data_IF_162841323067
#
_entry.id   IF_162841323067
#
_cell.length_a   1.000
_cell.length_b   1.000
_cell.length_c   1.000
_cell.angle_alpha   90.00
_cell.angle_beta   90.00
_cell.angle_gamma   90.00
#
_symmetry.space_group_name_H-M   'P 1'
#
loop_
_entity.id
_entity.type
_entity.pdbx_description
1 polymer ?
#
# COMPACT_ATOMS: atom_id res chain seq x y z
N UNK A 1 13.44 -12.85 3.66
CA UNK A 1 12.66 -14.17 3.64
C UNK A 1 11.58 -14.41 4.55
N UNK A 2 10.40 -13.11 4.15
CA UNK A 2 9.27 -13.91 5.82
C UNK A 2 8.51 -15.16 5.92
N UNK A 3 8.74 -15.49 7.52
CA UNK A 3 8.07 -16.68 7.39
C UNK A 3 6.80 -16.77 7.84
N UNK A 4 5.62 -17.91 7.62
CA UNK A 4 4.36 -17.98 7.82
C UNK A 4 3.84 -17.08 9.20
N UNK A 5 4.93 -18.07 10.34
CA UNK A 5 4.90 -17.21 11.74
C UNK A 5 4.50 -15.45 11.51
N UNK A 6 5.51 -15.31 11.03
CA UNK A 6 6.12 -13.70 11.16
C UNK A 6 4.64 -12.95 10.06
N UNK A 7 4.52 -13.09 8.98
CA UNK A 7 3.13 -13.01 8.57
C UNK A 7 2.17 -12.87 8.82
N UNK A 8 1.90 -13.94 10.09
CA UNK A 8 0.48 -13.92 10.91
C UNK A 8 0.52 -13.25 11.95
N UNK A 9 1.81 -13.25 12.87
CA UNK A 9 1.88 -11.58 13.57
C UNK A 9 1.83 -10.11 13.14
N UNK A 10 2.35 -10.09 11.79
CA UNK A 10 2.42 -8.97 11.21
C UNK A 10 0.47 -8.62 10.96
N UNK A 11 -0.42 -9.78 10.48
CA UNK A 11 -1.50 -9.08 10.08
C UNK A 11 -2.80 -9.15 11.18
N UNK A 12 -2.46 -9.59 13.13
CA UNK A 12 -2.59 -9.49 14.11
C UNK A 12 -2.38 -8.38 14.34
N UNK A 13 -1.10 -7.28 14.57
CA UNK A 13 -0.97 -6.39 14.78
C UNK A 13 -1.39 -4.90 14.04
N UNK A 14 -1.85 -5.49 12.60
CA UNK A 14 -2.37 -4.77 11.48
C UNK A 14 -4.35 -4.86 12.14
N UNK A 15 -4.92 -5.90 12.32
CA UNK A 15 -6.40 -6.03 12.57
C UNK A 15 -6.24 -4.97 14.16
N UNK A 16 -5.19 -5.50 14.74
CA UNK A 16 -5.14 -4.51 16.17
C UNK A 16 -5.34 -3.06 15.86
N UNK A 17 -4.42 -2.68 14.78
CA UNK A 17 -4.79 -0.70 14.75
C UNK A 17 -6.03 -0.43 14.45
N UNK A 18 -6.63 -1.49 13.13
CA UNK A 18 -8.08 -0.89 12.97
C UNK A 18 -8.76 -1.01 13.89
N UNK A 19 -8.89 -2.05 15.00
CA UNK A 19 -9.68 -2.22 15.95
C UNK A 19 -9.26 -0.68 16.69
N UNK A 20 -8.34 -0.57 17.13
CA UNK A 20 -8.01 0.70 17.72
C UNK A 20 -8.54 1.95 17.36
N UNK A 21 -8.94 2.23 16.04
CA UNK A 21 -9.06 3.17 15.20
C UNK A 21 -10.96 3.43 15.25
N UNK A 22 -11.28 1.82 15.98
CA UNK A 22 -13.04 1.83 15.45
C UNK A 22 -13.28 2.61 16.78
N UNK A 23 -12.22 1.93 17.87
CA UNK A 23 -12.79 2.54 19.52
C UNK A 23 -12.53 4.00 19.74
N UNK A 24 -11.73 4.50 18.93
CA UNK A 24 -11.61 6.04 18.85
C UNK A 24 -12.49 6.56 18.61
N UNK A 25 -13.59 6.16 17.88
CA UNK A 25 -14.65 6.58 16.80
C UNK A 25 -14.41 6.87 15.33
N UNK A 26 -13.34 6.52 14.55
CA UNK A 26 -12.96 6.46 13.21
C UNK A 26 -13.77 5.23 12.76
N UNK A 27 -14.89 5.53 12.06
CA UNK A 27 -16.01 4.22 11.47
C UNK A 27 -15.17 4.44 9.64
N UNK A 28 -14.32 4.79 9.29
CA UNK A 28 -14.16 4.90 7.82
C UNK A 28 -12.43 4.86 7.92
N UNK A 29 -11.48 4.46 7.39
CA UNK A 29 -10.25 4.35 6.66
C UNK A 29 -10.14 3.93 5.34
N UNK A 30 -8.85 4.56 5.10
CA UNK A 30 -8.39 4.43 3.20
C UNK A 30 -6.92 3.74 3.44
N UNK A 31 -6.75 2.45 3.60
CA UNK A 31 -5.33 2.08 3.19
C UNK A 31 -4.91 2.60 2.12
N UNK A 32 -3.35 2.93 2.19
CA UNK A 32 -2.85 3.51 0.89
C UNK A 32 -1.29 3.14 0.74
N UNK A 33 -1.35 1.73 1.37
CA UNK A 33 0.36 1.12 1.60
C UNK A 33 0.60 0.10 2.37
N UNK A 34 -0.14 -1.16 1.62
CA UNK A 34 -0.36 -2.07 2.69
C UNK A 34 0.61 -3.80 2.62
N UNK A 35 1.01 -4.33 3.56
CA UNK A 35 1.62 -5.44 3.20
C UNK A 35 1.22 -6.71 2.42
N UNK A 36 1.47 -6.82 0.90
CA UNK A 36 0.62 -7.55 0.26
C UNK A 36 -0.90 -7.33 0.43
N UNK A 37 -1.94 -8.76 0.32
CA UNK A 37 -3.15 -8.38 0.57
C UNK A 37 -3.95 -8.17 1.91
N UNK A 38 -2.99 -7.44 3.02
CA UNK A 38 -3.89 -7.24 4.54
C UNK A 38 -4.42 -6.66 4.41
N UNK A 39 -4.70 -5.43 3.52
CA UNK A 39 -5.36 -4.29 3.31
C UNK A 39 -7.67 -5.37 2.93
N UNK A 40 -7.16 -5.68 1.90
CA UNK A 40 -8.27 -6.48 1.37
C UNK A 40 -8.46 -7.38 2.41
N UNK A 41 -7.87 -8.43 2.95
CA UNK A 41 -8.03 -9.44 3.80
C UNK A 41 -9.19 -9.12 5.26
N UNK A 42 -8.54 -7.83 5.58
CA UNK A 42 -8.98 -7.17 7.23
C UNK A 42 -10.42 -6.53 6.61
N UNK A 43 -10.40 -5.68 5.48
CA UNK A 43 -12.13 -5.18 5.33
C UNK A 43 -12.81 -6.50 5.08
N UNK A 44 -12.83 -7.35 4.16
CA UNK A 44 -13.35 -8.41 3.80
C UNK A 44 -14.15 -9.35 5.66
N UNK A 45 -12.75 -9.45 6.24
CA UNK A 45 -13.13 -9.83 7.85
C UNK A 45 -13.96 -8.49 8.39
N UNK A 46 -13.68 -7.59 8.02
CA UNK A 46 -14.82 -6.76 8.73
C UNK A 46 -15.66 -6.75 8.53
N UNK A 47 -16.14 -7.11 6.59
CA UNK A 47 -17.04 -6.45 6.33
C UNK A 47 -18.14 -7.55 6.51
N UNK A 48 -17.80 -8.72 6.62
CA UNK A 48 -18.61 -10.03 7.62
C UNK A 48 -18.50 -10.55 8.90
N UNK A 49 -18.38 -9.48 9.46
CA UNK A 49 -18.45 -9.50 10.83
C UNK A 49 -17.70 -10.79 12.01
N UNK A 50 -16.03 -10.83 11.07
CA UNK A 50 -15.46 -11.88 11.58
C UNK A 50 -14.24 -11.21 12.34
N UNK A 51 -13.84 -9.77 12.05
CA UNK A 51 -13.09 -8.92 12.56
C UNK A 51 -13.85 -7.34 13.31
N UNK A 52 -13.59 -7.05 14.35
CA UNK A 52 -13.88 -5.50 14.85
C UNK A 52 -12.97 -4.99 13.84
N UNK A 53 -13.22 -3.59 13.60
CA UNK A 53 -12.57 -2.05 13.00
C UNK A 53 -14.12 -1.47 12.06
N UNK A 54 -13.12 -0.54 11.41
CA UNK A 54 -13.83 0.55 11.12
C UNK A 54 -13.96 -0.05 9.41
N UNK A 55 -15.65 0.37 8.88
CA UNK A 55 -14.89 -0.10 7.04
C UNK A 55 -13.84 0.56 6.67
N UNK A 56 -13.05 -0.18 5.53
CA UNK A 56 -11.89 0.02 4.70
C UNK A 56 -12.41 0.14 3.61
N UNK A 57 -11.50 0.77 2.92
CA UNK A 57 -11.18 0.86 1.27
C UNK A 57 -9.90 0.58 1.52
N UNK A 58 -9.59 -0.42 0.57
CA UNK A 58 -7.77 -1.09 0.42
C UNK A 58 -7.76 -0.76 -0.43
N UNK A 59 -6.28 -0.48 -0.77
CA UNK A 59 -5.17 -0.17 -1.87
C UNK A 59 -4.57 -1.68 -1.75
N UNK A 60 -3.87 -2.05 -0.79
CA UNK A 60 -2.90 -2.94 -0.68
C UNK A 60 -1.62 -2.39 -1.08
N UNK A 61 -0.74 -3.01 -1.82
CA UNK A 61 0.45 -2.64 -1.94
C UNK A 61 0.25 -1.27 -3.23
N UNK A 62 1.34 -0.34 -2.89
CA UNK A 62 1.69 0.76 -4.04
C UNK A 62 2.17 1.05 -5.15
N UNK A 63 1.94 1.35 -6.03
CA UNK A 63 2.96 1.55 -7.24
C UNK A 63 4.31 2.35 -7.08
N UNK A 64 4.96 2.24 -7.01
CA UNK A 64 6.83 2.88 -7.23
C UNK A 64 7.11 2.88 -8.46
N UNK A 65 8.38 3.02 -8.76
CA UNK A 65 9.62 3.21 -9.48
C UNK A 65 11.02 2.51 -8.64
N UNK A 66 11.55 1.81 -9.31
CA UNK A 66 12.82 1.45 -8.77
C UNK A 66 13.71 2.79 -8.12
N UNK A 67 14.04 2.31 -6.68
CA UNK A 67 14.73 3.62 -5.56
C UNK A 67 13.34 4.69 -5.63
N UNK A 68 11.99 5.25 -6.15
CA UNK A 68 11.29 5.59 -5.58
C UNK A 68 10.76 5.25 -4.52
N UNK A 69 9.41 5.86 -3.85
CA UNK A 69 9.23 6.36 -2.47
C UNK A 69 8.97 4.68 -2.35
N UNK A 70 8.89 4.12 -1.21
CA UNK A 70 8.22 2.95 -0.61
C UNK A 70 8.56 1.74 -1.46
N UNK A 71 9.46 1.97 -2.72
CA UNK A 71 9.88 0.77 -2.69
C UNK A 71 10.51 -0.57 -2.54
N UNK A 72 9.65 -1.80 -2.56
CA UNK A 72 10.09 -2.82 -2.02
C UNK A 72 9.75 -2.78 -0.41
N UNK A 73 8.54 -2.27 0.04
CA UNK A 73 8.34 -2.27 1.07
C UNK A 73 6.77 -2.22 1.39
N UNK A 74 6.10 -1.49 1.21
CA UNK A 74 4.64 -1.50 1.05
C UNK A 74 4.06 -0.85 -0.16
N UNK A 75 5.02 -0.39 -1.28
CA UNK A 75 5.10 -0.26 -2.87
C UNK A 75 5.86 -1.50 -3.74
N UNK A 76 5.23 -1.37 -5.01
CA UNK A 76 6.18 -2.74 -5.77
C UNK A 76 6.72 -1.47 -6.76
N UNK A 77 8.02 -2.33 -7.26
CA UNK A 77 8.63 -1.25 -7.56
C UNK A 77 8.56 -2.00 -9.37
N UNK A 78 7.57 -1.12 -10.27
CA UNK A 78 7.36 -1.25 -11.58
C UNK A 78 8.46 -0.52 -12.52
N UNK A 79 9.24 -1.53 -13.55
CA UNK A 79 10.46 -1.04 -13.94
C UNK A 79 9.62 -0.13 -15.42
N UNK A 80 9.04 -0.66 -15.49
CA UNK A 80 8.02 -0.27 -16.64
C UNK A 80 6.50 0.06 -16.53
N UNK A 81 5.91 0.37 -17.88
CA UNK A 81 4.62 0.92 -18.12
C UNK A 81 4.09 -0.56 -17.72
N UNK A 82 4.22 -1.46 -18.55
CA UNK A 82 3.56 -2.79 -18.47
C UNK A 82 3.43 -3.28 -17.27
N UNK A 83 4.88 -3.48 -16.43
CA UNK A 83 5.03 -3.94 -15.20
C UNK A 83 3.88 -3.04 -14.54
N UNK A 84 3.97 -1.63 -14.52
CA UNK A 84 2.64 -1.05 -13.40
C UNK A 84 1.36 -1.35 -14.29
N UNK A 85 0.83 -1.83 -15.13
CA UNK A 85 -0.28 -1.73 -15.72
C UNK A 85 -0.71 -3.79 -15.01
N UNK A 86 0.46 -4.56 -15.29
CA UNK A 86 0.38 -5.67 -15.04
C UNK A 86 0.35 -6.08 -13.30
N UNK A 87 0.46 -4.64 -12.35
CA UNK A 87 0.39 -4.90 -10.94
C UNK A 87 -0.68 -4.18 -10.60
N UNK A 88 -1.72 -3.38 -11.88
CA UNK A 88 -2.67 -2.91 -11.93
C UNK A 88 -3.83 -4.04 -11.80
N UNK A 89 -3.46 -4.78 -12.68
CA UNK A 89 -4.80 -5.87 -12.90
C UNK A 89 -4.53 -6.77 -11.54
N UNK A 90 -3.63 -7.40 -10.82
CA UNK A 90 -3.04 -7.76 -9.66
C UNK A 90 -3.82 -7.55 -8.68
N UNK A 91 -3.93 -6.07 -8.64
CA UNK A 91 -4.16 -5.36 -7.32
C UNK A 91 -6.52 -5.49 -8.03
N UNK A 92 -6.56 -5.69 -9.13
CA UNK A 92 -8.33 -5.89 -9.53
C UNK A 92 -8.43 -7.16 -8.70
N UNK A 93 -7.60 -8.33 -9.11
CA UNK A 93 -7.88 -9.49 -8.57
C UNK A 93 -8.12 -9.57 -7.23
N UNK A 94 -7.02 -8.84 -6.65
CA UNK A 94 -7.03 -8.61 -5.07
C UNK A 94 -8.41 -7.97 -4.31
N UNK A 95 -9.22 -7.53 -5.61
CA UNK A 95 -10.29 -7.09 -4.90
C UNK A 95 -10.49 -5.89 -4.52
N UNK A 96 -8.95 -4.95 -4.67
CA UNK A 96 -8.98 -3.60 -4.22
C UNK A 96 -9.94 -2.23 -4.71
N UNK A 97 -9.51 -1.26 -3.51
CA UNK A 97 -11.06 -0.25 -4.08
C UNK A 97 -10.16 0.71 -4.63
N UNK A 98 -9.04 0.88 -4.59
CA UNK A 98 -8.09 2.23 -4.97
C UNK A 98 -6.78 1.51 -5.26
N UNK A 99 -6.26 1.99 -6.22
CA UNK A 99 -4.60 2.05 -6.65
C UNK A 99 -4.11 3.12 -5.92
N UNK A 100 -2.94 3.10 -5.70
CA UNK A 100 -1.97 4.00 -4.95
C UNK A 100 -0.72 4.27 -5.62
N UNK A 101 -0.41 4.99 -6.65
CA UNK A 101 0.72 5.94 -7.32
C UNK A 101 2.01 6.65 -6.40
N UNK A 102 3.02 6.06 -6.50
CA UNK A 102 4.34 6.86 -5.78
C UNK A 102 4.76 7.71 -6.83
N UNK A 103 4.32 8.62 -6.83
CA UNK A 103 4.69 9.61 -8.50
C UNK A 103 5.83 10.49 -8.03
N UNK A 104 6.18 10.70 -6.51
CA UNK A 104 7.71 11.15 -6.15
C UNK A 104 8.60 11.09 -4.58
N UNK A 105 9.79 11.27 -4.72
CA UNK A 105 10.26 11.18 -3.53
C UNK A 105 9.59 11.58 -2.54
N UNK A 106 9.46 10.31 -1.81
CA UNK A 106 9.01 10.74 -0.49
C UNK A 106 10.05 11.72 0.59
N UNK A 107 9.53 12.05 1.98
CA UNK A 107 10.13 12.34 2.98
C UNK A 107 11.08 11.55 3.50
N UNK A 108 10.88 10.35 3.99
CA UNK A 108 11.19 9.09 4.53
C UNK A 108 12.18 8.77 3.74
N UNK A 109 12.55 8.53 2.49
CA UNK A 109 13.80 8.79 1.66
C UNK A 109 14.86 9.71 1.76
N UNK A 110 14.70 11.11 1.94
CA UNK A 110 15.18 12.45 1.74
C UNK A 110 16.38 12.46 2.17
N UNK A 111 17.70 12.07 1.55
CA UNK A 111 18.64 12.04 1.94
C UNK A 111 19.15 13.57 2.45
N UNK A 112 18.56 14.77 1.87
CA UNK A 112 19.20 16.16 1.65
C UNK A 112 17.47 16.99 1.78
N UNK A 113 18.01 18.36 2.22
CA UNK A 113 16.57 18.83 2.09
C UNK A 113 15.86 19.40 0.39
N UNK A 114 15.01 19.19 0.28
CA UNK A 114 14.29 19.22 -1.13
C UNK A 114 14.10 18.14 -2.03
N UNK A 115 14.62 17.07 -1.87
CA UNK A 115 14.86 15.78 -2.54
C UNK A 115 13.15 15.14 -2.70
N UNK A 116 12.61 15.15 -1.00
CA UNK A 116 10.89 15.21 -1.32
C UNK A 116 9.83 15.90 -2.21
N UNK A 117 9.23 15.42 -3.18
CA UNK A 117 8.65 15.96 -4.00
C UNK A 117 9.16 16.42 -5.58
N UNK A 118 9.89 15.22 -5.97
CA UNK A 118 11.39 15.17 -6.77
C UNK A 118 10.20 14.36 -7.67
N UNK A 119 10.04 14.37 -8.76
CA UNK A 119 9.38 13.46 -9.43
C UNK A 119 10.15 12.18 -10.12
N UNK A 120 10.23 11.23 -9.25
CA UNK A 120 10.74 9.75 -9.43
C UNK A 120 9.92 8.83 -11.12
N UNK A 121 8.95 8.77 -11.11
CA UNK A 121 8.05 8.12 -11.99
C UNK A 121 8.48 8.82 -13.66
N UNK A 122 9.40 8.16 -14.04
CA UNK A 122 9.40 8.59 -15.39
C UNK A 122 9.56 6.91 -15.95
N UNK A 123 8.58 7.07 -17.35
CA UNK A 123 8.58 5.59 -18.15
C UNK A 123 9.02 6.07 -19.65
N UNK A 124 9.83 6.27 -19.89
CA UNK A 124 10.38 6.79 -21.50
C UNK A 124 11.26 8.47 -21.41
N UNK A 125 11.60 8.76 -22.35
CA UNK A 125 12.76 9.84 -23.00
C UNK A 125 11.26 10.94 -22.74
N UNK A 126 10.85 11.29 -22.02
CA UNK A 126 10.08 12.86 -22.16
C UNK A 126 10.55 13.71 -21.04
N UNK A 127 11.43 14.53 -21.70
CA UNK A 127 12.24 15.35 -21.06
C UNK A 127 11.28 17.02 -21.02
N UNK A 128 10.89 17.10 -19.93
CA UNK A 128 9.97 18.29 -19.39
C UNK A 128 10.96 19.21 -19.86
#
# INVERSE_FOLDING_TARGET
>A
MSTGLSRATAYRTVAGFAKTELLSGVTTIRTVGGLGTFDTRLRDGIASGKKIGPRILAANEGISVPGGHMAGSVAIAAENIDAAVAHVEEAKRENVDLIKLMITGGVLEAKEKGVPGELKIRFGNTSL
#
